data_IF_769919497316
#
_entry.id   IF_769919497316
#
_cell.length_a   1.000
_cell.length_b   1.000
_cell.length_c   1.000
_cell.angle_alpha   90.00
_cell.angle_beta   90.00
_cell.angle_gamma   90.00
#
_symmetry.space_group_name_H-M   'P 1'
#
loop_
_entity.id
_entity.type
_entity.pdbx_description
1 polymer ?
#
# COMPACT_ATOMS: atom_id res chain seq x y z
N UNK A 1 -0.29 -11.32 4.48
CA UNK A 1 0.75 -10.51 3.06
C UNK A 1 0.01 -9.12 3.15
N UNK A 2 0.98 -8.03 3.21
CA UNK A 2 0.77 -6.17 3.28
C UNK A 2 1.27 -6.00 1.56
N UNK A 3 0.59 -4.87 1.06
CA UNK A 3 0.84 -4.41 -0.27
C UNK A 3 0.78 -2.82 -0.33
N UNK A 4 1.17 -2.17 -1.14
CA UNK A 4 1.68 -0.72 -1.00
C UNK A 4 1.14 -0.22 -2.60
N UNK A 5 0.66 1.29 -2.23
CA UNK A 5 0.57 1.84 -3.48
C UNK A 5 -0.07 3.69 -3.19
N UNK A 6 0.53 4.52 -3.51
CA UNK A 6 0.54 5.79 -3.51
C UNK A 6 0.12 6.86 -4.60
N UNK A 7 -1.32 7.64 -4.12
CA UNK A 7 -1.54 8.46 -5.36
C UNK A 7 -2.00 9.82 -4.43
N UNK A 8 -1.41 10.85 -5.33
CA UNK A 8 -2.04 11.93 -5.02
C UNK A 8 -2.34 13.41 -5.98
N UNK A 9 -2.75 14.31 -6.03
CA UNK A 9 -3.62 14.69 -7.37
C UNK A 9 -2.54 16.21 -7.55
N UNK A 10 -2.00 16.58 -8.57
CA UNK A 10 -1.71 17.65 -9.35
C UNK A 10 -1.59 17.59 -10.79
N UNK A 11 -2.53 18.69 -11.39
CA UNK A 11 -3.58 18.70 -12.88
C UNK A 11 -1.97 18.56 -14.02
N UNK A 12 -2.46 18.09 -15.04
CA UNK A 12 -2.44 17.83 -16.27
C UNK A 12 -2.88 16.49 -16.76
N UNK A 13 -3.08 15.41 -16.14
CA UNK A 13 -3.86 14.16 -16.52
C UNK A 13 -4.28 13.66 -15.36
N UNK A 14 -5.09 13.97 -14.86
CA UNK A 14 -5.97 13.16 -13.57
C UNK A 14 -6.50 11.81 -14.24
N UNK A 15 -5.79 10.78 -14.23
CA UNK A 15 -6.49 9.60 -14.29
C UNK A 15 -7.79 9.71 -13.36
N UNK A 16 -8.47 9.11 -13.50
CA UNK A 16 -9.84 9.01 -12.35
C UNK A 16 -9.31 8.24 -11.07
N UNK A 17 -9.60 8.29 -9.97
CA UNK A 17 -9.45 7.61 -8.85
C UNK A 17 -9.70 6.29 -8.66
N UNK A 18 -11.14 5.70 -9.99
CA UNK A 18 -11.19 4.68 -10.71
C UNK A 18 -9.81 3.73 -11.04
N UNK A 19 -9.12 4.78 -12.14
CA UNK A 19 -8.43 3.91 -13.10
C UNK A 19 -7.08 3.84 -12.15
N UNK A 20 -6.48 5.02 -11.38
CA UNK A 20 -5.89 4.72 -9.93
C UNK A 20 -5.81 3.19 -9.52
N UNK A 21 -7.36 2.87 -8.94
CA UNK A 21 -7.48 2.18 -7.95
C UNK A 21 -7.05 0.63 -8.77
N UNK A 22 -7.57 0.92 -9.95
CA UNK A 22 -7.24 -0.02 -10.83
C UNK A 22 -6.14 -0.43 -10.95
N UNK A 23 -5.02 0.28 -11.37
CA UNK A 23 -3.49 0.30 -11.31
C UNK A 23 -3.26 -0.19 -9.37
N UNK A 24 -3.70 0.08 -8.87
CA UNK A 24 -3.56 -0.39 -7.43
C UNK A 24 -3.97 -1.82 -7.56
N UNK A 25 -5.14 -2.10 -7.78
CA UNK A 25 -5.79 -3.54 -7.48
C UNK A 25 -5.16 -4.63 -8.54
N UNK A 26 -4.11 -4.45 -9.89
CA UNK A 26 -3.74 -4.87 -10.47
C UNK A 26 -1.94 -5.45 -10.24
N UNK A 27 -1.62 -4.48 -9.54
CA UNK A 27 -0.08 -4.78 -8.71
C UNK A 27 -0.42 -5.29 -7.66
N UNK A 28 -1.22 -5.22 -6.81
CA UNK A 28 -1.74 -6.13 -5.45
C UNK A 28 -1.75 -7.73 -6.21
N UNK A 29 -2.78 -8.16 -6.98
CA UNK A 29 -3.35 -9.19 -7.03
C UNK A 29 -1.67 -9.85 -7.39
N UNK A 30 -0.64 -9.03 -8.71
CA UNK A 30 0.20 -9.67 -9.23
C UNK A 30 1.10 -10.11 -7.88
N UNK A 31 1.70 -8.81 -6.90
CA UNK A 31 2.35 -9.48 -5.96
C UNK A 31 1.86 -10.62 -4.77
N UNK A 32 0.35 -10.62 -4.75
CA UNK A 32 0.33 -11.93 -4.01
C UNK A 32 -0.09 -12.91 -4.53
N UNK A 33 0.12 -13.11 -5.99
CA UNK A 33 -0.11 -14.31 -6.79
C UNK A 33 -1.63 -14.53 -6.69
N UNK A 34 -2.36 -13.51 -6.80
CA UNK A 34 -4.01 -13.65 -6.88
C UNK A 34 -4.65 -14.33 -8.36
N UNK A 35 -4.94 -15.67 -8.21
CA UNK A 35 -5.59 -16.45 -9.28
C UNK A 35 -6.78 -15.18 -9.62
N UNK A 36 -6.48 -15.57 -11.10
CA UNK A 36 -7.12 -15.08 -11.72
C UNK A 36 -8.71 -14.93 -11.97
N UNK A 37 -9.42 -16.49 -11.37
CA UNK A 37 -10.73 -16.63 -11.17
C UNK A 37 -10.99 -15.87 -9.63
N UNK A 38 -10.14 -15.74 -8.78
CA UNK A 38 -10.73 -14.33 -7.53
C UNK A 38 -11.59 -13.28 -7.93
N UNK A 39 -12.88 -13.27 -7.71
CA UNK A 39 -13.71 -11.80 -7.96
C UNK A 39 -12.91 -11.07 -7.15
N UNK A 40 -12.09 -10.92 -6.02
CA UNK A 40 -12.37 -9.79 -5.50
C UNK A 40 -10.72 -8.82 -6.05
N UNK A 41 -10.88 -7.43 -5.94
CA UNK A 41 -10.40 -6.53 -6.81
C UNK A 41 -8.90 -6.43 -6.07
N UNK A 42 -8.72 -6.19 -4.89
CA UNK A 42 -7.12 -6.35 -4.07
C UNK A 42 -6.96 -8.08 -4.11
N UNK A 43 -7.46 -8.98 -4.29
CA UNK A 43 -7.13 -10.46 -3.79
C UNK A 43 -7.81 -10.51 -2.37
N UNK A 44 -7.34 -11.65 -1.91
CA UNK A 44 -8.02 -11.82 -0.32
C UNK A 44 -6.83 -12.13 0.58
N UNK A 45 -5.04 -12.71 0.31
CA UNK A 45 -4.33 -12.91 0.63
C UNK A 45 -4.45 -11.75 1.52
N UNK A 46 -4.42 -10.67 2.30
CA UNK A 46 -3.76 -9.73 2.83
C UNK A 46 -4.97 -9.76 4.38
N UNK A 47 -4.32 -9.16 5.44
CA UNK A 47 -5.67 -8.98 6.83
C UNK A 47 -5.48 -7.47 6.53
N UNK A 48 -4.71 -6.60 6.73
CA UNK A 48 -4.76 -5.18 6.34
C UNK A 48 -3.91 -4.99 4.84
N UNK A 49 -4.83 -4.05 4.26
CA UNK A 49 -3.91 -3.57 3.02
C UNK A 49 -4.01 -1.77 3.30
N UNK A 50 -2.69 -1.43 3.17
CA UNK A 50 -1.80 0.08 3.31
C UNK A 50 -2.10 1.03 1.91
N UNK A 51 -3.20 1.86 1.32
CA UNK A 51 -2.80 2.40 0.61
C UNK A 51 -2.53 4.11 0.57
N UNK A 52 -2.22 4.52 2.10
CA UNK A 52 -1.91 5.90 2.86
C UNK A 52 -1.09 5.12 3.93
N UNK A 53 -0.02 5.95 3.97
CA UNK A 53 0.81 5.07 5.22
C UNK A 53 1.85 6.51 5.43
N UNK A 54 2.66 6.92 6.48
CA UNK A 54 3.67 7.43 6.81
C UNK A 54 4.93 6.33 7.33
N UNK A 55 6.10 6.48 7.55
CA UNK A 55 6.87 5.91 8.50
C UNK A 55 7.32 4.23 8.17
N UNK A 56 6.57 3.92 6.79
CA UNK A 56 7.37 2.70 6.73
C UNK A 56 9.09 2.53 6.43
N UNK A 57 10.18 1.65 7.18
CA UNK A 57 11.28 1.65 6.16
C UNK A 57 11.14 0.50 5.41
N UNK A 58 11.76 1.28 4.04
CA UNK A 58 11.95 -0.32 3.02
C UNK A 58 13.58 -0.35 2.80
N UNK A 59 14.14 -1.57 3.16
CA UNK A 59 15.71 -1.48 3.37
C UNK A 59 15.61 -1.77 1.64
N UNK A 60 17.20 -2.24 1.32
CA UNK A 60 17.88 -2.32 -0.02
C UNK A 60 16.89 -3.87 -0.69
N UNK A 61 16.78 -4.51 0.57
CA UNK A 61 16.55 -6.07 -0.18
C UNK A 61 14.98 -6.52 0.47
N UNK A 62 14.36 -5.85 0.91
CA UNK A 62 13.07 -6.03 1.27
C UNK A 62 12.48 -6.34 -0.16
N UNK A 63 11.46 -7.88 0.07
CA UNK A 63 10.74 -7.98 -1.23
C UNK A 63 9.29 -7.23 -1.42
N UNK A 64 9.57 -6.76 -2.71
CA UNK A 64 8.96 -5.74 -3.00
C UNK A 64 8.46 -5.88 -4.95
N UNK A 65 7.44 -5.58 -5.13
CA UNK A 65 7.20 -5.20 -6.61
C UNK A 65 7.22 -3.54 -6.52
N UNK A 66 7.86 -3.23 -7.64
CA UNK A 66 7.81 -1.98 -8.24
C UNK A 66 7.29 -2.06 -9.13
N UNK A 67 6.54 -0.88 -10.05
CA UNK A 67 6.11 -0.73 -11.08
C UNK A 67 5.62 1.43 -11.81
N UNK A 68 5.97 1.34 -12.68
CA UNK A 68 5.57 2.94 -13.09
C UNK A 68 4.14 3.18 -13.06
N UNK A 69 4.11 4.36 -12.57
CA UNK A 69 3.42 5.25 -12.40
C UNK A 69 3.07 6.63 -13.06
N UNK A 70 2.73 6.84 -13.99
CA UNK A 70 2.85 8.66 -14.35
C UNK A 70 2.08 9.58 -13.91
N UNK A 71 1.23 8.84 -13.01
CA UNK A 71 0.14 9.92 -12.57
C UNK A 71 1.27 10.39 -11.05
N UNK A 72 1.99 10.09 -10.30
CA UNK A 72 2.84 10.25 -9.88
C UNK A 72 3.25 11.58 -9.19
N UNK A 73 2.85 12.48 -8.58
CA UNK A 73 3.66 13.85 -8.49
C UNK A 73 5.21 13.64 -8.19
N UNK A 74 6.06 14.30 -9.19
CA UNK A 74 7.27 14.57 -9.18
C UNK A 74 8.42 14.41 -7.61
N UNK A 75 9.27 13.43 -7.51
CA UNK A 75 9.42 13.28 -5.99
C UNK A 75 10.27 14.77 -5.83
N UNK A 76 10.82 15.02 -6.18
CA UNK A 76 10.93 17.17 -6.04
C UNK A 76 9.99 17.51 -5.19
N UNK A 77 8.36 17.44 -5.33
CA UNK A 77 7.28 18.55 -4.57
C UNK A 77 7.31 17.81 -3.45
N UNK A 78 7.25 16.74 -3.37
CA UNK A 78 6.64 15.84 -2.19
C UNK A 78 7.84 15.23 -1.12
N UNK A 79 8.86 15.10 -1.58
CA UNK A 79 9.87 13.63 -1.09
C UNK A 79 10.55 14.44 0.06
N UNK A 80 10.83 16.01 0.30
CA UNK A 80 11.08 16.67 1.33
C UNK A 80 12.67 16.29 1.41
N UNK A 81 12.63 15.86 3.28
CA UNK A 81 13.80 15.53 3.97
C UNK A 81 13.73 14.29 3.36
N UNK A 82 12.76 13.41 3.42
CA UNK A 82 12.71 12.02 2.99
C UNK A 82 13.54 11.40 1.94
N UNK A 83 13.71 12.52 0.84
CA UNK A 83 14.19 11.76 -0.45
C UNK A 83 14.95 10.92 -0.49
N UNK A 84 16.27 11.00 0.54
CA UNK A 84 17.17 10.23 0.81
C UNK A 84 17.27 8.73 0.87
N UNK A 85 15.28 8.70 1.15
CA UNK A 85 14.85 7.28 2.00
C UNK A 85 14.08 6.32 0.83
N UNK A 86 13.75 7.45 -0.25
CA UNK A 86 12.89 6.63 -1.35
C UNK A 86 13.85 5.59 -2.39
N UNK A 87 13.18 4.73 -2.11
CA UNK A 87 13.83 3.61 -2.87
C UNK A 87 14.08 3.36 -4.85
N UNK A 88 12.88 4.43 -5.18
CA UNK A 88 12.64 4.25 -6.52
C UNK A 88 11.89 5.69 -7.01
N UNK A 89 12.28 6.35 -7.84
CA UNK A 89 11.43 7.62 -8.59
C UNK A 89 10.82 6.78 -9.79
N UNK A 90 9.08 7.92 -9.90
CA UNK A 90 8.46 7.40 -10.77
C UNK A 90 7.69 6.15 -10.48
N UNK A 91 8.00 5.34 -9.39
CA UNK A 91 7.97 4.19 -9.66
C UNK A 91 6.57 4.05 -7.64
N UNK A 92 5.50 3.40 -7.81
CA UNK A 92 5.30 2.73 -6.91
C UNK A 92 5.58 1.51 -6.38
N UNK A 93 5.93 1.26 -4.90
CA UNK A 93 6.31 -0.19 -4.46
C UNK A 93 4.58 -0.73 -4.05
N UNK A 94 5.19 -1.95 -3.78
CA UNK A 94 4.06 -2.64 -3.40
C UNK A 94 5.21 -4.10 -2.52
N UNK A 95 4.55 -3.60 -0.85
CA UNK A 95 5.62 -4.56 -0.45
C UNK A 95 4.56 -5.05 1.17
N UNK A 96 5.16 -5.86 1.97
CA UNK A 96 4.74 -6.51 3.30
C UNK A 96 5.05 -4.57 3.89
N UNK A 97 4.35 -4.54 4.96
CA UNK A 97 5.16 -3.28 5.58
C UNK A 97 5.59 -3.96 7.30
N UNK A 98 6.48 -3.48 7.52
CA UNK A 98 7.14 -4.00 9.07
C UNK A 98 6.62 -2.95 9.87
N UNK A 99 6.35 -1.71 9.66
CA UNK A 99 5.72 -0.47 10.70
C UNK A 99 5.52 0.86 10.10
N UNK A 100 3.86 0.82 10.54
CA UNK A 100 3.42 2.79 10.08
C UNK A 100 3.25 3.34 11.46
N UNK A 101 3.74 4.33 10.91
CA UNK A 101 3.26 5.54 11.66
C UNK A 101 2.29 6.20 11.82
N UNK A 102 2.11 6.43 10.50
CA UNK A 102 0.61 6.98 10.50
C UNK A 102 -0.08 6.49 9.37
N UNK A 103 -1.43 6.35 9.73
CA UNK A 103 -2.72 5.76 8.91
C UNK A 103 -3.55 6.93 7.72
N UNK A 104 -3.36 7.12 6.78
CA UNK A 104 -3.86 7.92 5.63
C UNK A 104 -5.45 7.43 5.29
N UNK A 105 -5.28 5.74 5.15
CA UNK A 105 -6.15 4.95 4.12
C UNK A 105 -5.80 3.82 4.59
N UNK A 106 -6.84 3.04 4.77
CA UNK A 106 -6.46 1.35 4.65
C UNK A 106 -7.49 0.29 4.43
N UNK A 107 -7.51 -0.84 3.75
CA UNK A 107 -8.45 -1.78 3.56
C UNK A 107 -8.29 -2.68 4.70
N UNK A 108 -9.10 -3.28 5.33
CA UNK A 108 -9.33 -4.58 6.50
C UNK A 108 -9.95 -5.61 5.41
N UNK A 109 -9.57 -7.27 5.68
CA UNK A 109 -10.25 -7.81 5.05
C UNK A 109 -11.08 -8.73 6.22
N UNK A 110 -12.22 -9.24 6.30
CA UNK A 110 -12.98 -9.83 6.89
C UNK A 110 -12.79 -10.80 8.23
N UNK A 111 -11.11 -11.30 8.13
CA UNK A 111 -10.18 -12.47 8.48
C UNK A 111 -9.56 -11.46 9.17
N UNK A 112 -9.22 -10.60 8.61
CA UNK A 112 -8.20 -9.26 9.47
C UNK A 112 -8.99 -8.62 10.42
N UNK A 113 -10.17 -8.05 10.38
CA UNK A 113 -11.08 -7.69 11.31
C UNK A 113 -11.00 -8.49 12.32
N UNK A 114 -11.70 -9.63 11.87
CA UNK A 114 -11.93 -10.52 13.18
C UNK A 114 -10.41 -10.69 14.32
N UNK A 115 -9.25 -10.71 13.26
CA UNK A 115 -8.04 -10.96 14.32
C UNK A 115 -8.19 -9.53 15.36
N UNK A 116 -8.10 -8.05 14.51
CA UNK A 116 -8.27 -7.18 15.03
C UNK A 116 -8.65 -7.06 16.34
N UNK A 117 -10.20 -7.48 16.14
CA UNK A 117 -10.97 -7.56 17.28
C UNK A 117 -10.79 -8.50 18.26
N UNK A 118 -10.18 -9.47 17.89
CA UNK A 118 -9.50 -10.78 18.92
C UNK A 118 -8.50 -9.91 19.88
N UNK A 119 -7.50 -9.30 18.90
CA UNK A 119 -6.37 -8.86 20.12
C UNK A 119 -6.71 -7.49 20.73
N UNK A 120 -7.66 -6.59 20.23
CA UNK A 120 -8.29 -5.24 20.98
C UNK A 120 -8.79 -6.49 22.32
N UNK A 121 -9.86 -7.19 22.11
CA UNK A 121 -10.62 -7.65 23.52
C UNK A 121 -9.60 -8.09 24.28
N UNK A 122 -7.85 -8.61 24.04
CA UNK A 122 -7.01 -8.93 25.19
C UNK A 122 -6.72 -8.00 25.79
N UNK A 123 -6.83 -6.44 25.96
CA UNK A 123 -6.58 -6.20 26.31
C UNK A 123 -4.79 -5.39 25.91
N UNK A 124 -4.39 -5.68 24.47
CA UNK A 124 -3.22 -5.13 23.62
C UNK A 124 -3.72 -3.91 22.87
N UNK A 125 -2.45 -2.82 23.37
CA UNK A 125 -2.89 -1.29 22.31
C UNK A 125 -2.08 -1.92 21.35
N UNK A 126 -1.87 -2.62 20.79
CA UNK A 126 -1.60 -2.68 18.98
C UNK A 126 -1.88 -3.53 18.38
N UNK A 127 -2.83 -3.54 18.11
CA UNK A 127 -3.61 -4.26 16.96
C UNK A 127 -3.17 -4.45 15.64
N UNK A 128 -2.44 -3.71 15.45
CA UNK A 128 -2.60 -3.14 13.56
C UNK A 128 -0.81 -3.49 13.42
N UNK A 129 -0.20 -3.70 14.53
CA UNK A 129 1.59 -3.84 14.08
C UNK A 129 1.48 -4.92 14.01
#
# INVERSE_FOLDING_TARGET
MRLLLKTTWTGTRVSGIHEQMKLVSDNVRNYTKTPASDPSPFGSAWDVLWLGHCGEMTEPDTERLEYYDDSLMATEDYAGFSKKFLVAQDHRSVQKLAMTMCTFSCGISRRGARSILKTLSSGQDEALT
#
